data_IF_485867179671
#
_entry.id   IF_485867179671
#
_cell.length_a   1.000
_cell.length_b   1.000
_cell.length_c   1.000
_cell.angle_alpha   90.00
_cell.angle_beta   90.00
_cell.angle_gamma   90.00
#
_symmetry.space_group_name_H-M   'P 1'
#
loop_
_entity.id
_entity.type
_entity.pdbx_description
1 polymer ?
#
# COMPACT_ATOMS: atom_id res chain seq x y z
N UNK A 1 20.29 4.53 10.92
CA UNK A 1 18.62 4.72 10.98
C UNK A 1 18.60 3.05 11.62
N UNK A 2 17.72 2.65 11.92
CA UNK A 2 17.43 1.19 12.01
C UNK A 2 16.96 0.41 11.17
N UNK A 3 17.17 -0.97 10.57
CA UNK A 3 16.81 -1.92 9.80
C UNK A 3 15.70 -2.34 10.23
N UNK A 4 14.53 -2.69 9.43
CA UNK A 4 13.10 -3.57 9.58
C UNK A 4 13.46 -4.40 10.38
N UNK A 5 12.22 -4.48 11.70
CA UNK A 5 12.46 -5.43 12.32
C UNK A 5 13.35 -5.57 13.85
N UNK A 6 14.28 -4.29 13.32
CA UNK A 6 15.21 -4.42 14.92
C UNK A 6 14.20 -3.22 15.82
N UNK A 7 15.01 -3.21 16.97
CA UNK A 7 15.02 -2.62 18.37
C UNK A 7 15.48 -2.09 18.64
N UNK A 8 15.40 -0.23 19.12
CA UNK A 8 16.81 0.44 19.99
C UNK A 8 16.40 0.50 20.88
N UNK A 9 16.49 0.16 22.07
CA UNK A 9 16.78 0.64 23.68
C UNK A 9 17.26 1.67 24.27
N UNK A 10 17.15 2.45 24.71
CA UNK A 10 17.95 3.49 25.25
C UNK A 10 17.69 3.74 27.44
N UNK A 11 18.83 3.41 28.36
CA UNK A 11 18.36 3.79 29.30
C UNK A 11 19.27 3.78 30.24
N UNK A 12 19.61 4.95 31.06
CA UNK A 12 20.55 5.05 31.69
C UNK A 12 22.01 4.86 30.89
N UNK A 13 21.99 5.72 30.07
CA UNK A 13 23.24 6.44 29.39
C UNK A 13 23.50 4.92 27.93
N UNK A 14 23.36 3.95 28.55
CA UNK A 14 23.03 2.94 27.63
C UNK A 14 22.45 2.59 26.55
N UNK A 15 22.78 2.38 25.13
CA UNK A 15 22.03 1.74 24.14
C UNK A 15 22.39 0.34 23.66
N UNK A 16 20.86 -0.24 23.61
CA UNK A 16 20.86 -1.62 23.61
C UNK A 16 19.79 -1.67 21.98
N UNK A 17 20.36 -2.72 20.71
CA UNK A 17 19.80 -3.00 19.80
C UNK A 17 19.52 -4.08 19.49
N UNK A 18 18.19 -5.06 19.56
CA UNK A 18 18.14 -6.59 19.41
C UNK A 18 17.36 -6.27 18.13
N UNK A 19 16.84 -7.93 17.47
CA UNK A 19 15.83 -7.91 16.49
C UNK A 19 14.64 -8.47 17.17
N UNK A 20 13.48 -7.95 16.99
CA UNK A 20 12.34 -8.80 17.46
C UNK A 20 11.41 -9.40 16.68
N UNK A 21 11.92 -9.12 15.14
CA UNK A 21 11.11 -10.16 14.14
C UNK A 21 12.04 -9.91 12.82
N UNK A 22 12.01 -11.12 12.48
CA UNK A 22 12.56 -11.47 10.88
C UNK A 22 11.52 -12.07 9.96
N UNK A 23 11.61 -11.59 8.71
CA UNK A 23 10.85 -12.44 7.55
C UNK A 23 11.51 -13.37 7.32
N UNK A 24 10.82 -14.72 7.43
CA UNK A 24 11.29 -15.58 7.06
C UNK A 24 10.51 -16.24 6.24
N UNK A 25 11.30 -16.83 5.09
CA UNK A 25 10.15 -18.03 4.19
C UNK A 25 10.43 -19.23 4.39
N UNK A 26 9.49 -20.27 4.30
CA UNK A 26 9.56 -21.52 4.70
C UNK A 26 9.79 -21.56 3.26
N UNK A 27 10.87 -22.55 2.71
CA UNK A 27 11.18 -23.28 1.45
C UNK A 27 10.21 -24.51 1.21
N UNK A 28 9.83 -24.85 2.62
CA UNK A 28 9.07 -26.55 1.92
C UNK A 28 7.80 -26.89 2.34
N UNK A 29 7.37 -25.68 1.74
CA UNK A 29 5.47 -25.18 1.58
C UNK A 29 5.76 -26.09 0.15
N UNK A 30 5.50 -27.12 -0.34
CA UNK A 30 4.65 -27.39 -1.70
C UNK A 30 3.44 -28.03 -1.10
N UNK A 31 2.42 -26.99 -1.43
CA UNK A 31 0.65 -27.23 -1.38
C UNK A 31 0.12 -27.67 -2.59
N UNK A 32 0.94 -27.43 -3.21
CA UNK A 32 0.53 -27.23 -4.76
C UNK A 32 -0.06 -25.75 -5.30
N UNK A 33 -0.59 -25.54 -6.18
CA UNK A 33 -1.01 -24.29 -6.88
C UNK A 33 -2.82 -24.08 -6.27
N UNK A 34 -3.21 -25.01 -6.50
CA UNK A 34 -4.61 -24.51 -5.95
C UNK A 34 -4.97 -24.67 -4.12
N UNK A 35 -4.30 -25.35 -4.18
CA UNK A 35 -4.54 -25.32 -2.00
C UNK A 35 -3.80 -24.10 -1.93
N UNK A 36 -2.46 -23.59 -2.48
CA UNK A 36 -2.13 -22.41 -1.98
C UNK A 36 -2.80 -21.19 -2.02
N UNK A 37 -3.36 -21.06 -3.12
CA UNK A 37 -4.43 -20.44 -3.82
C UNK A 37 -5.30 -20.00 -3.01
N UNK A 38 -6.13 -21.27 -2.65
CA UNK A 38 -7.64 -21.10 -1.53
C UNK A 38 -6.77 -20.75 -0.10
N UNK A 39 -5.98 -21.35 0.46
CA UNK A 39 -5.77 -20.53 1.54
C UNK A 39 -4.79 -18.95 1.85
N UNK A 40 -4.17 -18.47 0.73
CA UNK A 40 -4.05 -17.40 0.59
C UNK A 40 -5.20 -16.65 0.86
N UNK A 41 -6.02 -16.44 -0.38
CA UNK A 41 -6.99 -15.76 -0.48
C UNK A 41 -8.36 -15.56 0.75
N UNK A 42 -8.35 -17.08 1.45
CA UNK A 42 -8.87 -16.98 3.05
C UNK A 42 -7.75 -16.19 3.85
N UNK A 43 -6.62 -16.57 4.23
CA UNK A 43 -5.68 -15.75 4.55
C UNK A 43 -6.03 -13.99 4.57
N UNK A 44 -5.82 -13.60 3.03
CA UNK A 44 -6.07 -12.48 3.11
C UNK A 44 -7.50 -11.90 3.78
N UNK A 45 -8.91 -12.38 3.20
CA UNK A 45 -10.09 -12.41 3.42
C UNK A 45 -9.73 -11.72 5.16
N UNK A 46 -9.55 -12.87 5.86
CA UNK A 46 -9.60 -12.58 7.62
C UNK A 46 -8.59 -11.86 7.82
N UNK A 47 -7.17 -11.44 7.38
CA UNK A 47 -6.69 -10.05 7.72
C UNK A 47 -6.98 -9.09 7.27
N UNK A 48 -7.50 -8.63 6.17
CA UNK A 48 -8.35 -7.42 5.81
C UNK A 48 -9.89 -7.19 6.82
N UNK A 49 -10.35 -8.48 7.26
CA UNK A 49 -11.50 -8.19 8.36
C UNK A 49 -11.03 -8.07 9.68
N UNK A 50 -9.59 -8.49 9.85
CA UNK A 50 -9.27 -8.34 11.51
C UNK A 50 -8.64 -6.34 11.86
N UNK A 51 -8.61 -6.23 10.65
CA UNK A 51 -7.83 -4.56 10.05
C UNK A 51 -9.02 -3.77 10.40
N UNK A 52 -10.71 -4.24 10.36
CA UNK A 52 -11.78 -3.75 9.98
C UNK A 52 -12.03 -2.53 11.54
N UNK A 53 -12.37 -1.49 11.26
CA UNK A 53 -12.38 -0.41 12.69
C UNK A 53 -13.75 -1.05 12.93
N UNK A 54 -14.68 -0.87 13.95
CA UNK A 54 -15.32 -1.51 14.71
C UNK A 54 -16.36 -0.27 14.18
N UNK A 55 -16.34 0.96 13.73
CA UNK A 55 -17.46 1.94 13.53
C UNK A 55 -17.06 2.19 11.83
N UNK A 56 -17.89 2.29 11.31
CA UNK A 56 -17.92 2.36 9.19
C UNK A 56 -18.36 4.24 9.46
N UNK A 57 -18.30 5.06 9.82
CA UNK A 57 -18.41 6.00 10.25
C UNK A 57 -17.11 7.07 10.17
N UNK A 58 -16.30 6.56 11.02
CA UNK A 58 -15.27 6.82 11.80
C UNK A 58 -13.84 6.40 10.07
N UNK A 59 -14.05 5.77 9.74
CA UNK A 59 -13.11 5.27 8.45
C UNK A 59 -13.45 5.09 6.73
N UNK A 60 -12.49 5.33 6.12
CA UNK A 60 -12.31 4.97 4.86
C UNK A 60 -11.84 3.63 4.34
N UNK A 61 -11.45 3.90 2.97
CA UNK A 61 -10.18 3.40 2.50
C UNK A 61 -9.50 3.70 1.25
N UNK A 62 -8.36 3.84 1.07
CA UNK A 62 -7.87 4.21 -0.46
C UNK A 62 -8.03 3.26 -1.52
N UNK A 63 -8.49 4.05 -2.17
CA UNK A 63 -9.07 3.42 -3.91
C UNK A 63 -8.30 3.66 -4.88
N UNK A 64 -7.43 3.26 -5.51
CA UNK A 64 -6.69 3.59 -6.94
C UNK A 64 -7.12 3.32 -8.34
N UNK A 65 -8.00 1.56 -7.55
CA UNK A 65 -8.49 0.88 -9.10
C UNK A 65 -7.28 -0.58 -9.36
N UNK A 66 -6.07 -0.34 -8.92
CA UNK A 66 -5.00 -1.27 -9.12
C UNK A 66 -5.47 -2.87 -7.91
N UNK A 67 -5.19 -3.85 -8.07
CA UNK A 67 -5.60 -4.88 -7.61
C UNK A 67 -5.51 -4.95 -6.25
N UNK A 68 -4.51 -4.58 -5.62
CA UNK A 68 -4.16 -4.20 -4.31
C UNK A 68 -5.39 -3.34 -3.48
N UNK A 69 -5.39 -2.47 -4.14
CA UNK A 69 -6.59 -1.17 -3.21
C UNK A 69 -7.98 -2.03 -3.34
N UNK A 70 -8.16 -2.52 -4.76
CA UNK A 70 -9.41 -2.87 -5.11
C UNK A 70 -9.82 -4.11 -4.55
N UNK A 71 -8.95 -5.12 -4.11
CA UNK A 71 -9.22 -6.12 -3.37
C UNK A 71 -9.46 -5.97 -1.70
N UNK A 72 -9.02 -5.25 -1.25
CA UNK A 72 -9.08 -4.62 0.19
C UNK A 72 -10.43 -3.94 0.47
N UNK A 73 -10.88 -2.94 -0.61
CA UNK A 73 -11.89 -2.12 -0.86
C UNK A 73 -13.12 -3.13 -0.79
N UNK A 74 -13.41 -3.99 -1.95
CA UNK A 74 -14.21 -5.36 -1.57
C UNK A 74 -14.72 -6.33 -1.19
N UNK A 75 -13.19 -6.35 -0.33
CA UNK A 75 -13.20 -7.28 1.23
C UNK A 75 -14.31 -6.55 2.14
N UNK A 76 -13.40 -4.86 2.52
CA UNK A 76 -14.33 -4.44 3.68
C UNK A 76 -15.64 -4.40 3.03
N UNK A 77 -16.08 -4.28 1.81
CA UNK A 77 -17.14 -3.84 1.72
C UNK A 77 -17.97 -4.75 1.79
N UNK A 78 -17.87 -6.33 1.51
CA UNK A 78 -18.81 -7.16 2.07
C UNK A 78 -18.78 -7.47 3.40
N UNK A 79 -17.60 -7.37 4.48
CA UNK A 79 -17.77 -7.41 5.54
C UNK A 79 -18.41 -6.01 6.15
N UNK A 80 -18.87 -4.95 5.79
CA UNK A 80 -19.52 -3.92 6.07
C UNK A 80 -20.99 -3.82 5.85
N UNK A 81 -21.46 -4.52 4.88
CA UNK A 81 -22.94 -4.92 4.57
C UNK A 81 -23.40 -5.10 5.41
N UNK A 82 -24.74 -4.45 6.05
CA UNK A 82 -25.16 -3.32 4.23
C UNK A 82 -24.91 -2.29 3.99
N UNK A 83 -24.49 -1.59 5.12
CA UNK A 83 -23.15 -0.30 5.37
C UNK A 83 -22.28 -0.45 4.21
N UNK A 84 -22.46 1.03 3.44
CA UNK A 84 -21.22 1.50 2.87
C UNK A 84 -20.11 1.78 3.31
N UNK A 85 -18.88 1.38 2.83
CA UNK A 85 -17.22 1.78 3.12
C UNK A 85 -17.00 2.96 2.14
N UNK A 86 -16.86 4.01 2.64
CA UNK A 86 -16.41 5.40 1.95
C UNK A 86 -15.09 4.66 1.52
N UNK A 87 -14.55 5.49 -0.04
CA UNK A 87 -13.33 5.20 -1.02
C UNK A 87 -13.13 6.39 -1.42
N UNK A 88 -11.54 6.77 -1.07
CA UNK A 88 -11.07 7.85 -1.41
C UNK A 88 -10.02 7.84 -2.67
N UNK A 89 -10.30 8.41 -3.86
CA UNK A 89 -9.09 8.44 -4.76
C UNK A 89 -8.60 9.86 -5.75
N UNK A 90 -7.79 9.89 -5.93
CA UNK A 90 -7.61 11.21 -6.52
C UNK A 90 -6.67 10.54 -7.81
N UNK A 91 -7.26 11.59 -9.00
CA UNK A 91 -6.63 11.83 -9.88
C UNK A 91 -5.91 12.93 -10.44
N UNK A 92 -5.46 13.08 -11.50
CA UNK A 92 -4.34 14.10 -11.85
C UNK A 92 -5.26 14.44 -13.17
N UNK A 93 -4.77 16.03 -13.14
CA UNK A 93 -5.69 16.37 -14.68
C UNK A 93 -4.35 16.14 -15.71
N UNK A 94 -3.36 16.02 -15.61
CA UNK A 94 -2.24 15.58 -16.88
C UNK A 94 -2.79 13.89 -17.35
N UNK A 95 -2.98 14.36 -18.66
CA UNK A 95 -3.16 13.00 -19.31
C UNK A 95 -2.21 11.74 -19.24
N UNK A 96 -2.73 10.17 -19.09
CA UNK A 96 -1.60 9.29 -18.21
C UNK A 96 -1.33 9.21 -16.96
N UNK A 97 -1.59 9.84 -16.43
CA UNK A 97 -1.27 10.03 -14.78
C UNK A 97 -3.00 9.76 -13.92
N UNK A 98 -3.88 9.92 -14.73
CA UNK A 98 -5.80 10.07 -14.54
C UNK A 98 -6.19 8.27 -14.01
N UNK A 99 -6.22 7.87 -12.99
CA UNK A 99 -6.64 6.14 -12.88
C UNK A 99 -7.79 6.48 -12.35
N UNK A 100 -8.41 7.56 -12.45
CA UNK A 100 -9.97 7.41 -11.60
C UNK A 100 -10.82 6.81 -12.43
N UNK A 101 -10.94 6.28 -13.82
CA UNK A 101 -11.45 5.47 -14.77
C UNK A 101 -11.63 3.53 -13.59
N UNK A 102 -10.19 3.28 -13.00
CA UNK A 102 -10.08 1.92 -12.79
C UNK A 102 -10.62 1.99 -11.58
N UNK A 103 -10.74 3.34 -10.54
CA UNK A 103 -11.18 3.68 -8.80
C UNK A 103 -12.89 3.10 -9.69
N UNK A 104 -13.29 4.18 -10.41
CA UNK A 104 -14.72 4.04 -10.67
C UNK A 104 -15.91 2.54 -11.18
N UNK A 105 -14.67 1.80 -11.56
CA UNK A 105 -15.00 0.65 -12.09
C UNK A 105 -15.53 -0.12 -10.70
N UNK A 106 -14.30 -0.34 -9.62
CA UNK A 106 -13.86 -1.16 -8.61
C UNK A 106 -15.18 -0.29 -7.56
N UNK A 107 -15.40 0.80 -7.43
CA UNK A 107 -16.54 1.48 -6.78
C UNK A 107 -17.96 0.90 -6.72
N UNK A 108 -18.12 0.89 -8.51
CA UNK A 108 -19.26 0.77 -8.67
C UNK A 108 -19.79 -0.89 -8.33
N UNK A 109 -18.91 -1.48 -8.78
CA UNK A 109 -18.86 -3.06 -8.38
C UNK A 109 -18.81 -3.75 -6.89
N UNK A 110 -18.38 -2.54 -6.23
CA UNK A 110 -18.38 -3.21 -4.66
C UNK A 110 -19.25 -2.23 -3.76
N UNK A 111 -20.12 -1.29 -4.44
CA UNK A 111 -21.22 -0.31 -4.17
C UNK A 111 -20.41 0.36 -3.27
N UNK A 112 -19.28 0.84 -3.05
CA UNK A 112 -18.77 1.51 -2.22
C UNK A 112 -19.47 3.40 -2.50
N UNK A 113 -19.14 4.18 -1.16
CA UNK A 113 -19.46 5.57 -0.92
C UNK A 113 -18.06 6.08 -1.92
N UNK A 114 -18.46 6.27 -2.81
CA UNK A 114 -16.72 7.18 -3.78
C UNK A 114 -16.56 8.37 -3.63
N UNK A 115 -15.71 8.80 -2.94
CA UNK A 115 -14.89 10.25 -3.03
C UNK A 115 -13.65 10.29 -3.97
N UNK A 116 -14.02 11.13 -4.71
CA UNK A 116 -13.04 11.23 -5.98
C UNK A 116 -12.38 13.03 -6.21
N UNK A 117 -11.67 13.53 -6.48
CA UNK A 117 -10.63 14.55 -7.03
C UNK A 117 -9.76 14.53 -7.65
N UNK A 118 -9.95 15.24 -8.48
CA UNK A 118 -8.69 15.56 -9.65
C UNK A 118 -7.71 16.47 -9.27
N UNK A 119 -6.39 16.23 -8.65
CA UNK A 119 -5.17 17.30 -8.49
C UNK A 119 -4.49 17.98 -9.66
N UNK A 120 -5.08 19.28 -10.14
CA UNK A 120 -3.53 19.92 -10.98
C UNK A 120 -1.96 19.94 -10.62
N UNK A 121 -1.72 20.21 -11.47
CA UNK A 121 0.06 20.55 -11.23
C UNK A 121 0.29 21.60 -10.34
N UNK A 122 0.07 22.54 -10.52
CA UNK A 122 0.06 23.83 -9.42
C UNK A 122 -0.23 23.24 -8.15
N UNK A 123 -1.71 22.53 -7.60
CA UNK A 123 -2.07 22.24 -6.72
C UNK A 123 -1.02 21.42 -5.88
N UNK A 124 -0.22 20.16 -6.82
CA UNK A 124 0.73 19.20 -6.27
C UNK A 124 1.95 20.10 -5.92
N UNK A 125 2.40 21.37 -6.84
CA UNK A 125 3.53 21.72 -6.65
C UNK A 125 2.85 22.71 -5.10
N UNK A 126 1.95 23.18 -4.67
CA UNK A 126 1.76 23.83 -3.42
C UNK A 126 1.54 23.16 -2.13
N UNK A 127 1.45 21.59 -2.72
CA UNK A 127 1.33 20.53 -1.69
C UNK A 127 2.90 20.10 -0.91
N UNK A 128 3.96 20.33 -1.75
CA UNK A 128 5.28 20.06 -1.60
C UNK A 128 6.00 20.57 -0.13
N UNK A 129 5.84 22.03 -0.03
CA UNK A 129 6.72 22.57 1.60
C UNK A 129 5.60 21.78 2.69
N UNK A 130 4.32 21.12 2.76
CA UNK A 130 3.29 20.68 3.85
C UNK A 130 4.61 19.32 4.16
N UNK A 131 4.79 18.54 2.85
CA UNK A 131 4.85 17.18 2.90
C UNK A 131 6.40 17.14 3.15
N UNK A 132 7.19 18.24 2.75
CA UNK A 132 8.41 18.14 3.41
C UNK A 132 8.61 18.52 5.53
N UNK A 133 7.39 19.15 5.49
CA UNK A 133 7.66 19.41 6.95
C UNK A 133 6.63 18.41 7.86
N UNK A 134 6.29 17.29 6.75
CA UNK A 134 5.53 15.99 7.76
C UNK A 134 6.34 14.79 7.79
N UNK A 135 7.44 14.86 6.70
CA UNK A 135 8.29 14.03 7.16
C UNK A 135 9.34 14.49 7.57
N UNK A 136 10.11 13.38 8.16
CA UNK A 136 11.68 13.39 9.56
C UNK A 136 12.58 13.29 8.45
N UNK A 137 12.91 12.69 6.84
CA UNK A 137 13.79 12.79 6.33
C UNK A 137 13.19 13.20 4.86
N UNK A 138 14.23 13.23 3.71
CA UNK A 138 13.94 13.82 2.34
C UNK A 138 12.85 11.92 1.91
N UNK A 139 11.33 12.47 1.54
CA UNK A 139 10.68 11.57 0.85
C UNK A 139 10.81 11.49 -0.54
N UNK A 140 11.20 10.56 -1.39
CA UNK A 140 10.96 11.04 -3.16
C UNK A 140 10.14 9.85 -3.61
N UNK A 141 9.05 9.39 -2.76
CA UNK A 141 7.70 8.79 -3.28
C UNK A 141 6.62 9.94 -4.02
N UNK A 142 6.52 9.77 -5.34
CA UNK A 142 5.60 10.70 -5.36
C UNK A 142 4.43 10.02 -5.11
N UNK A 143 3.91 9.06 -4.89
CA UNK A 143 2.63 8.99 -3.86
C UNK A 143 2.75 9.45 -2.80
N UNK A 144 3.38 10.35 -2.59
CA UNK A 144 2.91 11.33 -1.38
C UNK A 144 1.88 12.14 -1.31
N UNK A 145 1.90 12.91 -3.01
CA UNK A 145 0.80 13.57 -3.20
C UNK A 145 -0.49 12.93 -3.27
N UNK A 146 -1.06 11.94 -3.72
CA UNK A 146 -2.38 11.21 -3.89
C UNK A 146 -2.52 11.28 -2.47
N UNK A 147 -1.44 10.75 -1.62
CA UNK A 147 -2.02 10.19 -0.43
C UNK A 147 -1.80 11.43 0.57
N UNK A 148 -1.65 12.47 0.51
CA UNK A 148 -1.75 13.68 1.11
C UNK A 148 -3.51 14.29 1.12
N UNK A 149 -3.55 14.32 -0.32
CA UNK A 149 -4.91 14.58 -0.98
C UNK A 149 -6.30 13.47 -0.80
N UNK A 150 -5.83 12.47 -0.27
CA UNK A 150 -6.77 11.61 -0.13
C UNK A 150 -6.85 11.59 1.41
N UNK A 151 -5.91 11.79 2.00
CA UNK A 151 -6.21 11.81 3.56
C UNK A 151 -6.72 13.01 4.11
N UNK A 152 -6.79 14.20 3.35
CA UNK A 152 -7.33 15.32 3.44
C UNK A 152 -8.70 15.83 3.30
N UNK A 153 -8.83 14.68 2.31
CA UNK A 153 -10.35 14.89 1.32
C UNK A 153 -11.33 14.00 2.77
N UNK A 154 -10.39 13.22 3.03
CA UNK A 154 -11.16 11.80 3.86
C UNK A 154 -11.71 12.72 5.36
N UNK A 155 -10.42 13.65 5.91
CA UNK A 155 -10.75 14.08 6.76
C UNK A 155 -11.87 15.51 6.69
N UNK A 156 -11.63 15.92 5.76
CA UNK A 156 -13.38 16.84 5.24
C UNK A 156 -14.71 15.91 5.35
N UNK A 157 -14.28 14.89 4.72
CA UNK A 157 -15.56 13.95 4.89
C UNK A 157 -15.28 13.27 6.69
N UNK A 158 -14.64 13.92 7.58
CA UNK A 158 -15.27 13.38 8.49
C UNK A 158 -14.39 11.85 9.08
N UNK A 159 -13.63 11.43 8.51
CA UNK A 159 -13.04 10.38 8.65
C UNK A 159 -11.40 10.61 9.22
N UNK A 160 -11.26 9.89 10.34
CA UNK A 160 -10.09 9.77 10.82
C UNK A 160 -9.07 9.05 10.84
N UNK A 161 -9.24 7.71 10.32
CA UNK A 161 -8.95 6.60 9.58
C UNK A 161 -8.87 6.14 8.37
N UNK A 162 -7.76 5.84 7.65
CA UNK A 162 -7.60 5.47 5.88
C UNK A 162 -7.12 4.07 6.26
N UNK A 163 -7.84 2.32 5.78
CA UNK A 163 -7.21 1.82 5.35
C UNK A 163 -6.81 1.17 3.69
N UNK A 164 -5.31 1.01 4.11
CA UNK A 164 -4.58 1.00 2.56
C UNK A 164 -4.04 -0.49 2.11
N UNK A 165 -3.79 -0.75 0.67
CA UNK A 165 -3.03 -1.97 0.40
C UNK A 165 -1.43 -2.06 -0.05
N UNK A 166 -1.17 -1.12 1.35
CA UNK A 166 0.53 -1.09 1.04
C UNK A 166 1.08 -2.41 1.64
N UNK A 167 2.30 -3.03 1.01
CA UNK A 167 2.69 -3.93 1.19
C UNK A 167 2.37 -4.91 -0.11
N UNK A 168 1.82 -4.90 -0.75
CA UNK A 168 0.46 -6.23 -1.37
C UNK A 168 1.96 -6.25 -2.72
N UNK A 169 2.53 -5.31 -3.11
CA UNK A 169 3.71 -5.47 -4.21
C UNK A 169 4.88 -5.76 -3.93
N UNK A 170 5.22 -6.00 -2.76
CA UNK A 170 6.71 -6.82 -1.80
C UNK A 170 6.09 -7.77 -1.78
N UNK A 171 4.87 -8.34 -1.27
CA UNK A 171 4.13 -9.72 -1.12
C UNK A 171 4.26 -10.32 -2.06
N UNK A 172 3.97 -9.66 -3.07
CA UNK A 172 2.99 -10.49 -4.27
C UNK A 172 3.72 -10.56 -5.96
N UNK A 173 4.93 -9.69 -5.68
CA UNK A 173 5.80 -9.19 -6.94
C UNK A 173 5.35 -8.12 -7.61
N UNK A 174 4.67 -7.58 -7.40
CA UNK A 174 3.51 -6.65 -8.10
C UNK A 174 4.52 -5.59 -8.76
N UNK A 175 5.40 -5.56 -8.60
CA UNK A 175 6.35 -4.28 -9.10
C UNK A 175 7.33 -4.95 -9.65
N UNK A 176 7.67 -4.25 -11.27
CA UNK A 176 8.37 -4.34 -12.72
C UNK A 176 10.32 -4.36 -11.46
N UNK A 177 10.33 -3.42 -10.85
CA UNK A 177 11.86 -3.97 -10.52
C UNK A 177 12.16 -5.02 -10.08
N UNK A 178 11.17 -5.95 -9.68
CA UNK A 178 11.27 -7.75 -9.22
C UNK A 178 12.14 -8.30 -10.26
N UNK A 179 11.42 -7.75 -11.32
CA UNK A 179 11.56 -8.15 -12.42
C UNK A 179 13.42 -8.33 -13.22
N UNK A 180 13.05 -6.55 -12.87
CA UNK A 180 15.05 -6.32 -13.38
C UNK A 180 15.92 -6.68 -12.46
N UNK A 181 15.65 -6.80 -10.90
CA UNK A 181 16.30 -7.61 -10.04
C UNK A 181 16.60 -8.84 -9.95
N UNK A 182 15.95 -9.52 -10.58
CA UNK A 182 16.15 -11.33 -11.14
C UNK A 182 17.15 -11.39 -12.33
N UNK A 183 16.81 -10.27 -13.23
CA UNK A 183 17.71 -10.16 -14.33
C UNK A 183 18.93 -9.37 -13.88
N UNK A 184 19.42 -9.02 -12.98
CA UNK A 184 20.48 -8.52 -12.58
C UNK A 184 21.43 -9.14 -11.51
N UNK A 185 20.00 -9.94 -10.57
CA UNK A 185 20.80 -11.12 -10.07
C UNK A 185 21.41 -12.44 -10.73
N UNK A 186 20.98 -12.89 -11.87
CA UNK A 186 21.63 -13.57 -13.05
C UNK A 186 22.68 -13.23 -13.23
N UNK A 187 22.98 -12.05 -13.84
CA UNK A 187 24.09 -11.36 -14.10
C UNK A 187 25.11 -11.39 -12.54
N UNK A 188 24.88 -11.37 -11.35
CA UNK A 188 25.77 -11.17 -10.51
C UNK A 188 26.31 -12.78 -9.91
N UNK A 189 25.66 -13.22 -10.22
CA UNK A 189 25.69 -14.55 -10.56
C UNK A 189 27.07 -15.85 -11.29
N UNK A 190 27.07 -14.42 -12.20
CA UNK A 190 28.09 -15.17 -13.45
C UNK A 190 29.78 -15.05 -12.59
N UNK A 191 30.34 -15.64 -13.33
CA UNK A 191 31.29 -16.04 -12.51
C UNK A 191 32.49 -14.56 -13.21
N UNK A 192 33.49 -13.64 -12.08
CA UNK A 192 34.18 -12.80 -12.22
C UNK A 192 34.88 -12.10 -13.36
N UNK A 193 35.85 -13.53 -14.61
CA UNK A 193 36.26 -13.08 -15.62
C UNK A 193 35.31 -12.72 -16.96
N UNK A 194 33.32 -13.02 -16.49
CA UNK A 194 32.64 -12.61 -18.20
C UNK A 194 31.70 -11.83 -17.49
N UNK A 195 31.74 -11.01 -16.33
CA UNK A 195 31.03 -9.70 -15.50
C UNK A 195 32.21 -8.41 -16.19
N UNK A 196 33.28 -8.44 -16.73
CA UNK A 196 34.35 -7.67 -17.40
C UNK A 196 34.32 -7.34 -18.83
N UNK A 197 33.13 -8.07 -19.73
CA UNK A 197 32.83 -7.84 -21.04
C UNK A 197 31.37 -6.99 -21.34
#
# INVERSE_FOLDING_TARGET
KLSGGQRLRWRDGRMEQDSWWQLRYPEDLDLGRERAATQLREQIIETVRSYRPGDEQHWGAFLSGGTDSSSICGILAAAAAPKKVSSFSIGFTEEGYDELGFANIASKAFGLDSHQRRVSEQEAAEALPMLIRAFDEPFGNASAIPTYYCARMAADAGKDLLVAGDGGDEIFGGNERYLKDRIFSLYYGLPSPVKGL
#
